data_IF_598966024048
#
_entry.id   IF_598966024048
#
_cell.length_a   1.000
_cell.length_b   1.000
_cell.length_c   1.000
_cell.angle_alpha   90.00
_cell.angle_beta   90.00
_cell.angle_gamma   90.00
#
_symmetry.space_group_name_H-M   'P 1'
#
loop_
_entity.id
_entity.type
_entity.pdbx_description
1 polymer ?
#
# COMPACT_ATOMS: atom_id res chain seq x y z
N UNK A 1 8.33 -23.55 -5.12
CA UNK A 1 9.41 -23.28 -5.33
C UNK A 1 9.59 -24.16 -4.09
N UNK A 2 11.15 -24.40 -3.66
CA UNK A 2 12.06 -24.98 -2.49
C UNK A 2 12.03 -24.15 -1.15
N UNK A 3 12.32 -22.87 -1.21
CA UNK A 3 12.71 -22.14 -0.52
C UNK A 3 11.17 -21.71 0.22
N UNK A 4 11.64 -20.52 1.26
CA UNK A 4 10.56 -19.46 1.75
C UNK A 4 11.41 -18.16 2.45
N UNK A 5 10.57 -16.91 2.28
CA UNK A 5 11.36 -16.06 3.30
C UNK A 5 10.31 -15.81 4.14
N UNK A 6 10.81 -15.37 5.69
CA UNK A 6 10.08 -15.38 6.88
C UNK A 6 11.25 -13.94 7.40
N UNK A 7 9.97 -12.66 8.40
CA UNK A 7 10.82 -12.00 9.03
C UNK A 7 11.01 -12.74 10.60
N UNK A 8 11.92 -12.53 10.76
CA UNK A 8 12.46 -12.77 12.46
C UNK A 8 11.28 -12.34 13.12
N UNK A 9 11.77 -12.59 14.48
CA UNK A 9 10.46 -12.06 15.70
C UNK A 9 10.92 -10.61 16.55
N UNK A 10 12.23 -10.46 15.88
CA UNK A 10 12.84 -8.97 16.08
C UNK A 10 12.08 -7.55 15.26
N UNK A 11 11.99 -8.51 14.07
CA UNK A 11 11.75 -7.55 12.80
C UNK A 11 12.78 -6.81 12.47
N UNK A 12 13.83 -7.29 12.58
CA UNK A 12 15.36 -6.74 11.63
C UNK A 12 15.95 -7.57 10.65
N UNK A 13 15.12 -8.39 10.15
CA UNK A 13 15.87 -9.81 9.43
C UNK A 13 14.51 -9.95 8.56
N UNK A 14 15.15 -10.29 7.01
CA UNK A 14 14.35 -11.38 6.40
C UNK A 14 15.74 -12.44 5.66
N UNK A 15 14.89 -13.84 6.40
CA UNK A 15 15.54 -14.85 6.07
C UNK A 15 14.86 -15.91 5.34
N UNK A 16 15.90 -16.68 4.30
CA UNK A 16 15.70 -17.39 3.70
C UNK A 16 15.13 -18.44 4.22
N UNK A 17 14.65 -19.90 3.98
CA UNK A 17 14.58 -21.09 4.45
C UNK A 17 14.14 -21.99 3.37
N UNK A 18 14.68 -23.31 3.45
CA UNK A 18 14.47 -24.35 3.07
C UNK A 18 12.83 -24.94 3.56
N UNK A 19 12.30 -25.16 2.61
CA UNK A 19 10.64 -26.14 3.09
C UNK A 19 11.45 -27.36 3.06
N UNK A 20 12.43 -28.21 2.61
CA UNK A 20 12.58 -29.77 2.65
C UNK A 20 12.77 -29.67 4.48
N UNK A 21 13.71 -28.71 5.49
CA UNK A 21 14.22 -29.40 6.63
C UNK A 21 14.04 -27.87 7.41
N UNK A 22 13.22 -26.84 6.94
CA UNK A 22 13.03 -25.94 7.29
C UNK A 22 14.44 -24.87 8.53
N UNK A 23 15.39 -25.04 7.68
CA UNK A 23 16.54 -24.66 7.92
C UNK A 23 16.95 -23.24 7.11
N UNK A 24 17.53 -22.21 7.95
CA UNK A 24 18.13 -21.07 7.53
C UNK A 24 19.27 -21.93 6.31
N UNK A 25 18.86 -21.10 5.30
CA UNK A 25 20.09 -20.99 4.10
C UNK A 25 20.63 -19.79 4.33
N UNK A 26 20.09 -18.50 4.06
CA UNK A 26 20.68 -16.78 3.91
C UNK A 26 19.97 -16.14 4.68
N UNK A 27 20.36 -14.81 5.05
CA UNK A 27 19.64 -13.74 5.29
C UNK A 27 19.70 -12.38 4.35
N UNK A 28 18.22 -12.25 3.67
CA UNK A 28 18.42 -11.49 2.47
C UNK A 28 18.39 -9.76 2.74
N UNK A 29 17.73 -9.78 3.88
CA UNK A 29 17.65 -8.08 4.75
C UNK A 29 17.89 -8.15 6.22
N UNK A 30 18.86 -7.28 6.59
CA UNK A 30 19.44 -7.43 7.64
C UNK A 30 19.50 -5.38 7.62
N UNK A 31 18.49 -4.98 9.10
CA UNK A 31 19.02 -3.46 8.90
C UNK A 31 19.80 -3.18 9.65
N UNK A 32 20.96 -3.92 10.03
CA UNK A 32 22.11 -3.08 10.84
C UNK A 32 23.12 -3.32 9.39
N UNK A 33 23.07 -3.84 8.02
CA UNK A 33 23.96 -4.38 7.18
C UNK A 33 23.46 -3.72 6.04
N UNK A 34 22.47 -3.50 5.65
CA UNK A 34 21.73 -2.70 4.90
C UNK A 34 21.91 -1.12 3.93
N UNK A 35 22.44 -0.95 3.20
CA UNK A 35 23.11 0.49 3.05
C UNK A 35 21.83 0.99 2.90
N UNK A 36 22.25 2.40 3.57
CA UNK A 36 20.96 3.75 3.22
C UNK A 36 19.98 3.40 4.69
N UNK A 37 19.94 2.01 5.18
CA UNK A 37 19.15 2.26 6.18
C UNK A 37 18.70 2.71 7.25
N UNK A 38 18.00 3.43 7.52
CA UNK A 38 17.52 4.49 8.62
C UNK A 38 16.97 4.25 9.83
N UNK A 39 16.10 3.27 9.90
CA UNK A 39 14.94 2.17 10.72
C UNK A 39 16.11 0.90 11.76
N UNK A 40 15.38 1.00 12.49
CA UNK A 40 15.64 -0.30 13.45
C UNK A 40 15.09 -1.08 12.86
N UNK A 41 14.04 -1.27 13.26
CA UNK A 41 12.91 -2.21 12.71
C UNK A 41 11.81 -1.94 11.58
N UNK A 42 11.21 -2.93 10.75
CA UNK A 42 10.23 -2.64 9.56
C UNK A 42 8.97 -3.83 10.12
N UNK A 43 7.44 -3.78 9.46
CA UNK A 43 7.02 -4.17 9.78
C UNK A 43 6.40 -4.88 8.99
N UNK A 44 6.43 -5.24 7.55
CA UNK A 44 6.34 -6.35 6.80
C UNK A 44 7.27 -6.10 5.02
N UNK A 45 7.27 -7.54 4.55
CA UNK A 45 7.80 -6.65 3.46
C UNK A 45 6.97 -7.17 1.85
N UNK A 46 7.33 -6.99 1.07
CA UNK A 46 6.96 -7.51 -0.28
C UNK A 46 7.86 -7.81 -1.68
N UNK A 47 8.20 -9.91 -1.59
CA UNK A 47 9.01 -9.77 -2.59
C UNK A 47 8.77 -9.36 -4.23
N UNK A 48 9.63 -8.71 -4.86
CA UNK A 48 9.22 -8.53 -6.33
C UNK A 48 9.19 -10.20 -7.43
N UNK A 49 8.38 -9.83 -8.30
CA UNK A 49 8.25 -11.47 -8.89
C UNK A 49 9.57 -11.84 -9.73
N UNK A 50 10.17 -11.48 -9.84
CA UNK A 50 11.61 -11.70 -10.18
C UNK A 50 12.73 -11.85 -8.98
N UNK A 51 12.33 -11.79 -7.97
CA UNK A 51 12.81 -11.85 -6.45
C UNK A 51 14.29 -11.20 -6.72
N UNK A 52 14.41 -10.09 -7.14
CA UNK A 52 15.89 -9.52 -7.04
C UNK A 52 15.53 -8.12 -6.21
N UNK A 53 14.36 -7.93 -5.69
CA UNK A 53 13.83 -6.52 -4.74
C UNK A 53 13.02 -7.08 -3.77
N UNK A 54 13.12 -6.10 -3.00
CA UNK A 54 12.05 -6.02 -1.35
C UNK A 54 12.06 -4.80 -1.53
N UNK A 55 10.13 -4.58 -1.62
CA UNK A 55 9.64 -3.31 -0.72
C UNK A 55 9.53 -3.83 0.92
N UNK A 56 10.09 -2.85 1.50
CA UNK A 56 9.89 -2.58 2.88
C UNK A 56 9.13 -1.84 3.74
N UNK A 57 8.08 -2.39 4.50
CA UNK A 57 7.37 -1.63 4.77
C UNK A 57 7.70 -1.11 6.47
N UNK A 58 7.61 0.10 6.53
CA UNK A 58 7.66 0.94 7.79
C UNK A 58 6.75 1.71 8.24
N UNK A 59 6.52 2.33 9.85
CA UNK A 59 5.37 3.21 10.20
C UNK A 59 3.96 3.37 9.54
N UNK A 60 3.68 2.10 9.90
CA UNK A 60 2.22 1.58 9.67
C UNK A 60 1.37 2.43 10.39
N UNK A 61 0.24 2.68 9.87
CA UNK A 61 -0.73 3.53 10.45
C UNK A 61 -2.24 2.92 10.06
N UNK A 62 -3.46 2.07 10.88
CA UNK A 62 -4.29 1.66 10.51
C UNK A 62 -5.31 2.56 10.30
N UNK A 63 -6.22 2.29 8.89
CA UNK A 63 -7.31 3.21 8.43
C UNK A 63 -8.48 2.37 8.83
N UNK A 64 -9.09 1.52 8.87
CA UNK A 64 -10.02 0.48 8.85
C UNK A 64 -9.35 -1.01 8.66
N UNK A 65 -9.92 -1.94 8.85
CA UNK A 65 -9.65 -2.92 9.28
C UNK A 65 -8.61 -3.81 8.57
N UNK A 66 -8.51 -4.00 7.50
CA UNK A 66 -7.24 -4.49 6.46
C UNK A 66 -6.64 -2.97 5.81
N UNK A 67 -6.82 -1.51 5.30
CA UNK A 67 -6.45 -0.32 5.06
C UNK A 67 -5.62 0.21 6.36
N UNK A 68 -4.48 0.65 5.62
CA UNK A 68 -3.47 1.45 6.57
C UNK A 68 -2.30 1.67 5.24
N UNK A 69 -1.92 2.97 6.09
CA UNK A 69 -0.80 3.63 5.02
C UNK A 69 0.42 3.30 5.83
N UNK A 70 1.37 3.50 4.74
CA UNK A 70 2.90 3.02 5.24
C UNK A 70 3.72 3.30 4.68
N UNK A 71 5.43 4.09 4.93
CA UNK A 71 6.54 3.89 4.15
C UNK A 71 7.13 2.70 3.77
N UNK A 72 7.65 3.26 2.65
CA UNK A 72 7.99 2.08 1.91
C UNK A 72 9.37 2.36 1.11
N UNK A 73 9.96 1.62 1.26
CA UNK A 73 11.43 1.38 0.95
C UNK A 73 11.90 0.36 -0.34
N UNK A 74 12.26 0.59 -1.34
CA UNK A 74 12.66 -0.53 -1.89
C UNK A 74 14.34 -0.60 -2.02
N UNK A 75 14.04 -2.32 -1.19
CA UNK A 75 15.44 -2.94 -1.34
C UNK A 75 15.80 -3.34 -2.52
N UNK A 76 17.28 -3.53 -3.18
CA UNK A 76 17.81 -4.16 -3.77
C UNK A 76 19.12 -5.19 -3.12
N UNK A 77 18.28 -6.25 -3.81
CA UNK A 77 19.13 -7.39 -2.81
C UNK A 77 20.77 -7.45 -3.23
N UNK A 78 21.16 -7.77 -4.57
CA UNK A 78 22.30 -7.62 -5.43
C UNK A 78 23.28 -6.31 -4.73
N UNK A 79 22.35 -5.29 -4.47
CA UNK A 79 23.00 -4.26 -4.31
C UNK A 79 23.59 -3.72 -2.61
N UNK A 80 22.66 -4.61 -1.94
CA UNK A 80 22.41 -4.48 -0.45
C UNK A 80 22.33 -2.85 -0.48
N UNK A 81 21.11 -2.49 -0.84
CA UNK A 81 21.21 -0.99 -0.62
C UNK A 81 19.22 -0.89 -1.05
N UNK A 82 19.07 0.17 0.28
CA UNK A 82 17.69 0.96 0.29
C UNK A 82 17.77 2.24 -0.51
N UNK A 83 16.52 2.43 -0.73
CA UNK A 83 15.82 3.97 -1.59
C UNK A 83 14.29 4.31 -0.97
N UNK A 84 14.01 5.46 -0.68
CA UNK A 84 12.65 5.28 -0.62
C UNK A 84 11.99 5.09 -1.96
N UNK A 85 10.20 4.49 -1.95
CA UNK A 85 10.17 4.28 -2.65
C UNK A 85 9.44 5.57 -3.51
N UNK A 86 8.90 6.34 -2.19
CA UNK A 86 8.12 7.56 -2.61
C UNK A 86 8.91 9.10 -1.95
N UNK A 87 8.90 10.51 -1.93
CA UNK A 87 9.47 11.24 -1.05
C UNK A 87 7.90 11.93 -0.86
N UNK A 88 7.24 11.39 -1.30
CA UNK A 88 5.55 12.16 -1.41
C UNK A 88 4.84 11.92 -0.01
N UNK A 89 5.00 10.98 0.70
CA UNK A 89 4.40 10.84 2.12
C UNK A 89 4.28 9.54 2.03
N UNK A 90 3.20 9.00 2.93
CA UNK A 90 2.65 7.52 3.19
C UNK A 90 2.01 6.87 2.00
N UNK A 91 2.01 5.70 1.51
CA UNK A 91 1.54 4.96 0.77
C UNK A 91 0.73 4.10 1.08
N UNK A 92 -0.44 3.47 -0.14
CA UNK A 92 -1.35 2.21 0.56
C UNK A 92 -0.93 1.16 -0.41
N UNK A 93 -1.13 -0.10 -0.04
CA UNK A 93 -1.16 -1.03 -0.81
C UNK A 93 -0.24 -1.33 -2.28
N UNK A 94 1.11 -1.22 -2.24
CA UNK A 94 1.89 -0.84 -3.50
C UNK A 94 2.13 -2.62 -3.91
N UNK A 95 2.27 -2.42 -5.28
CA UNK A 95 2.33 -3.81 -5.85
C UNK A 95 3.30 -3.40 -7.05
N UNK A 96 4.06 -4.69 -7.40
CA UNK A 96 5.04 -4.57 -8.33
C UNK A 96 4.41 -5.24 -9.48
N UNK A 97 4.33 -4.23 -11.09
CA UNK A 97 4.84 -4.94 -11.89
C UNK A 97 4.90 -6.41 -12.41
N UNK A 98 4.21 -6.96 -13.30
CA UNK A 98 4.59 -8.67 -13.28
C UNK A 98 6.00 -8.77 -13.71
N UNK A 99 6.79 -7.89 -14.54
CA UNK A 99 8.06 -8.33 -15.21
C UNK A 99 8.43 -7.25 -14.01
N UNK A 100 8.35 -6.45 -12.80
CA UNK A 100 9.54 -6.21 -11.58
C UNK A 100 10.01 -4.90 -12.00
N UNK A 101 9.51 -3.99 -12.45
CA UNK A 101 10.30 -3.08 -13.34
C UNK A 101 9.38 -1.79 -12.89
N UNK A 102 8.45 -1.61 -12.31
CA UNK A 102 7.18 -1.10 -11.79
C UNK A 102 6.93 -0.86 -10.89
N UNK A 103 6.40 -0.17 -10.12
CA UNK A 103 5.51 -0.17 -8.86
C UNK A 103 4.32 0.88 -8.63
N UNK A 104 3.05 0.32 -8.84
CA UNK A 104 2.31 1.32 -8.09
C UNK A 104 1.82 1.13 -7.43
N UNK A 105 1.29 2.68 -6.29
CA UNK A 105 0.58 2.13 -5.04
C UNK A 105 -0.59 3.32 -5.63
N UNK A 106 -1.38 3.68 -4.04
CA UNK A 106 -2.03 4.73 -3.87
C UNK A 106 -1.64 5.50 -2.90
N UNK A 107 -1.61 6.95 -2.52
CA UNK A 107 -1.59 8.09 -1.47
C UNK A 107 -2.56 9.25 -2.10
N UNK A 108 -3.10 9.48 -1.24
CA UNK A 108 -4.33 10.21 -0.87
C UNK A 108 -5.11 10.43 -1.94
N UNK A 109 -6.03 8.99 -2.14
CA UNK A 109 -6.39 8.51 -2.85
C UNK A 109 -6.59 8.53 -4.18
N UNK A 110 -5.26 8.21 -4.75
CA UNK A 110 -4.54 8.30 -5.99
C UNK A 110 -3.81 7.55 -5.96
N UNK A 111 -4.07 7.24 -7.49
CA UNK A 111 -2.99 5.80 -8.39
C UNK A 111 -1.78 6.95 -8.77
N UNK A 112 -0.79 6.41 -8.11
CA UNK A 112 0.79 6.43 -8.34
C UNK A 112 1.48 5.24 -9.25
N UNK A 113 2.31 5.82 -9.88
CA UNK A 113 3.28 4.93 -10.44
C UNK A 113 4.68 5.36 -10.73
N UNK A 114 5.53 4.07 -10.15
CA UNK A 114 6.92 4.37 -10.10
C UNK A 114 7.94 3.35 -11.19
N UNK A 115 8.57 3.61 -11.82
CA UNK A 115 9.75 3.26 -12.76
C UNK A 115 10.81 3.26 -12.71
N UNK A 116 11.12 1.89 -12.31
CA UNK A 116 12.42 1.45 -11.21
C UNK A 116 14.01 2.07 -12.36
N UNK A 117 13.74 1.27 -13.57
CA UNK A 117 14.65 2.02 -14.45
C UNK A 117 15.10 2.90 -14.92
N UNK A 118 14.32 3.69 -14.51
CA UNK A 118 14.50 5.40 -14.83
C UNK A 118 14.85 6.77 -13.50
N UNK A 119 15.92 5.27 -12.73
CA UNK A 119 15.86 6.16 -11.45
C UNK A 119 14.92 6.52 -10.14
N UNK A 120 14.20 5.34 -10.46
CA UNK A 120 12.73 5.69 -9.39
C UNK A 120 11.51 6.58 -9.89
N UNK A 121 11.41 6.91 -10.85
CA UNK A 121 10.28 8.56 -12.04
C UNK A 121 9.27 7.94 -11.54
N UNK A 122 8.86 8.66 -10.45
CA UNK A 122 7.35 8.53 -10.27
C UNK A 122 6.41 9.70 -11.19
N UNK A 123 5.11 8.82 -11.42
CA UNK A 123 4.50 9.87 -11.80
C UNK A 123 2.75 9.68 -11.68
N UNK A 124 2.24 10.47 -11.14
CA UNK A 124 0.70 10.21 -11.08
C UNK A 124 -0.44 9.76 -12.18
N UNK A 125 -1.01 8.91 -11.57
CA UNK A 125 -1.94 7.97 -12.80
C UNK A 125 -3.21 8.79 -12.63
N UNK A 126 -3.79 8.78 -11.49
CA UNK A 126 -5.52 9.72 -11.20
C UNK A 126 -4.98 11.15 -10.38
N UNK A 127 -6.29 11.91 -10.55
CA UNK A 127 -6.04 13.32 -10.39
C UNK A 127 -6.95 13.70 -9.48
N UNK A 128 -8.13 13.09 -9.29
CA UNK A 128 -9.81 13.23 -9.33
C UNK A 128 -9.89 12.78 -7.38
N UNK A 129 -8.72 11.88 -7.18
CA UNK A 129 -9.12 11.03 -5.20
C UNK A 129 -9.05 12.63 -4.59
N UNK A 130 -9.87 12.45 -3.46
CA UNK A 130 -10.18 13.29 -2.51
C UNK A 130 -11.19 12.49 -1.45
N UNK A 131 -10.25 12.91 -0.19
CA UNK A 131 -11.19 12.45 1.01
C UNK A 131 -12.41 12.84 1.18
N UNK A 132 -13.48 11.45 1.14
CA UNK A 132 -14.68 11.96 1.29
C UNK A 132 -15.35 11.90 0.46
N UNK A 133 -14.61 11.96 -1.20
CA UNK A 133 -15.26 12.15 -2.15
C UNK A 133 -14.92 11.04 -3.58
N UNK A 134 -13.72 10.88 -3.97
CA UNK A 134 -13.44 9.69 -4.76
C UNK A 134 -12.19 9.32 -4.60
N UNK A 135 -12.29 7.85 -4.42
CA UNK A 135 -11.05 6.75 -4.00
C UNK A 135 -10.67 6.02 -5.51
N UNK A 136 -9.45 6.04 -5.65
CA UNK A 136 -9.10 5.30 -7.15
C UNK A 136 -7.92 4.14 -6.30
N UNK A 137 -8.38 3.21 -6.88
CA UNK A 137 -7.84 2.00 -6.70
C UNK A 137 -7.96 1.72 -5.44
N UNK A 138 -8.41 2.10 -4.49
CA UNK A 138 -8.51 1.30 -3.10
C UNK A 138 -10.41 1.51 -2.78
N UNK A 139 -10.60 0.53 -1.81
CA UNK A 139 -11.97 0.49 -1.61
C UNK A 139 -12.71 1.40 -0.89
N UNK A 140 -14.00 1.95 -0.68
CA UNK A 140 -14.81 2.29 0.28
C UNK A 140 -14.44 1.63 1.18
N UNK A 141 -15.56 2.01 2.46
CA UNK A 141 -15.61 1.46 3.56
C UNK A 141 -16.09 0.14 3.68
N UNK A 142 -17.35 0.34 2.98
CA UNK A 142 -18.52 -0.80 3.10
C UNK A 142 -17.55 -2.00 1.96
N UNK A 143 -17.29 -1.78 1.05
CA UNK A 143 -16.57 -2.64 0.16
C UNK A 143 -15.41 -2.80 0.73
N UNK A 144 -14.75 -2.45 1.49
CA UNK A 144 -13.66 -3.05 1.97
C UNK A 144 -13.94 -4.29 2.92
N UNK A 145 -14.90 -3.68 4.10
CA UNK A 145 -15.39 -4.50 4.72
C UNK A 145 -16.21 -5.94 4.43
N UNK A 146 -17.46 -5.66 3.48
CA UNK A 146 -18.04 -7.13 3.25
C UNK A 146 -17.24 -7.41 2.23
N UNK A 147 -16.43 -7.21 1.01
CA UNK A 147 -15.82 -7.90 0.12
C UNK A 147 -14.29 -8.58 0.74
N UNK A 148 -13.21 -7.91 1.51
CA UNK A 148 -12.50 -8.36 2.47
C UNK A 148 -11.20 -7.88 1.88
N UNK A 149 -10.99 -6.88 0.59
CA UNK A 149 -9.77 -6.32 0.16
C UNK A 149 -9.81 -4.80 0.63
N UNK A 150 -8.39 -4.41 0.12
CA UNK A 150 -7.89 -3.49 0.80
C UNK A 150 -7.26 -2.52 -0.82
N UNK A 151 -7.06 -3.12 -2.15
CA UNK A 151 -6.32 -3.02 -3.28
C UNK A 151 -7.59 -3.02 -3.86
N UNK A 152 -7.81 -2.32 -4.45
CA UNK A 152 -8.85 -2.14 -5.89
C UNK A 152 -8.19 -1.67 -7.23
N UNK A 153 -6.69 -2.33 -7.52
CA UNK A 153 -5.75 -2.05 -8.77
C UNK A 153 -5.00 -3.76 -9.31
N UNK A 154 -5.16 -3.32 -10.24
CA UNK A 154 -4.07 -4.62 -10.48
C UNK A 154 -3.51 -4.23 -11.97
N UNK A 155 -2.62 -4.41 -11.98
CA UNK A 155 -1.11 -5.22 -13.55
C UNK A 155 -2.03 -5.82 -14.54
N UNK A 156 -1.37 -5.63 -15.66
CA UNK A 156 -1.98 -6.25 -16.89
C UNK A 156 -0.73 -7.04 -17.52
N UNK A 157 -0.83 -8.43 -17.90
CA UNK A 157 -0.04 -9.63 -17.39
C UNK A 157 1.17 -9.33 -18.16
N UNK A 158 1.23 -8.54 -18.94
CA UNK A 158 2.32 -7.89 -19.91
C UNK A 158 2.79 -6.29 -19.72
N UNK A 159 2.31 -5.98 -17.92
CA UNK A 159 3.18 -5.62 -17.64
C UNK A 159 2.62 -3.84 -18.38
N UNK A 160 1.90 -3.46 -19.18
CA UNK A 160 1.98 -2.10 -19.85
C UNK A 160 0.50 -1.81 -19.31
N UNK A 161 -0.78 -1.99 -18.49
CA UNK A 161 -2.03 -1.26 -18.77
C UNK A 161 -1.90 -1.73 -17.15
N UNK A 162 -2.68 -0.43 -16.29
CA UNK A 162 -3.58 -0.51 -14.76
C UNK A 162 -4.97 -0.74 -14.88
N UNK A 163 -6.09 -1.79 -14.47
CA UNK A 163 -7.00 -1.67 -14.39
C UNK A 163 -7.22 -1.40 -12.83
N UNK A 164 -8.25 -0.63 -12.87
CA UNK A 164 -8.55 0.15 -11.12
C UNK A 164 -10.29 -0.17 -11.20
N UNK A 165 -10.66 0.21 -10.12
CA UNK A 165 -11.73 0.60 -9.82
C UNK A 165 -12.26 2.21 -9.05
N UNK A 166 -12.64 2.89 -9.27
CA UNK A 166 -13.01 4.16 -8.76
C UNK A 166 -14.35 4.19 -8.17
N UNK A 167 -14.51 4.86 -6.32
CA UNK A 167 -15.26 4.35 -5.72
C UNK A 167 -15.81 5.96 -5.47
N UNK A 168 -16.59 6.73 -6.61
CA UNK A 168 -17.21 8.04 -5.89
C UNK A 168 -18.24 7.79 -4.74
N UNK A 169 -18.28 8.32 -3.73
CA UNK A 169 -18.77 8.40 -2.50
C UNK A 169 -19.19 9.68 -2.13
N UNK A 170 -19.30 10.33 -2.90
CA UNK A 170 -19.88 12.05 -2.40
C UNK A 170 -21.10 11.99 -2.40
N UNK A 171 -22.06 11.10 -2.64
CA UNK A 171 -23.31 11.01 -2.23
C UNK A 171 -23.53 10.24 -0.35
N UNK A 172 -22.72 9.42 -0.08
CA UNK A 172 -22.30 8.72 0.59
C UNK A 172 -22.97 9.47 2.17
N UNK A 173 -23.44 9.05 3.02
CA UNK A 173 -23.97 9.82 4.17
C UNK A 173 -22.07 9.85 5.12
N UNK A 174 -22.05 11.23 5.81
CA UNK A 174 -20.75 11.09 6.68
C UNK A 174 -21.09 10.64 7.95
N UNK A 175 -20.58 9.57 8.74
CA UNK A 175 -20.64 9.18 9.84
C UNK A 175 -19.63 9.65 11.00
N UNK A 176 -20.10 10.11 12.17
CA UNK A 176 -19.09 10.35 13.23
C UNK A 176 -18.93 9.66 14.54
N UNK A 177 -17.67 9.46 14.60
CA UNK A 177 -17.92 8.76 15.97
C UNK A 177 -17.17 9.62 16.74
N UNK A 178 -17.23 9.57 18.17
CA UNK A 178 -16.45 10.16 19.33
C UNK A 178 -15.38 9.22 19.56
N UNK A 179 -14.12 10.19 19.78
CA UNK A 179 -13.09 9.28 19.95
C UNK A 179 -12.96 9.86 21.36
N UNK A 180 -13.00 8.83 22.82
CA UNK A 180 -12.37 9.03 24.16
C UNK A 180 -11.24 8.84 24.15
N UNK A 181 -10.05 9.90 24.18
CA UNK A 181 -8.98 8.74 25.09
C UNK A 181 -8.50 8.13 26.04
N UNK A 182 -7.72 6.93 25.62
CA UNK A 182 -7.62 6.22 26.79
C UNK A 182 -6.93 6.10 27.03
N UNK A 183 -6.03 4.77 27.88
CA UNK A 183 -4.86 4.57 28.25
C UNK A 183 -3.36 4.62 27.37
N UNK A 184 -4.13 4.04 26.29
CA UNK A 184 -2.89 4.07 24.55
C UNK A 184 -3.93 5.23 23.47
N UNK A 185 -3.82 6.07 23.69
CA UNK A 185 -4.39 7.23 22.31
C UNK A 185 -3.64 6.75 21.34
N UNK A 186 -4.31 6.45 20.45
CA UNK A 186 -4.44 6.29 18.91
C UNK A 186 -3.71 8.07 18.14
N UNK A 187 -4.72 8.80 18.74
CA UNK A 187 -4.72 10.43 18.38
C UNK A 187 -3.99 11.07 19.37
N UNK A 188 -2.71 11.95 19.66
CA UNK A 188 -2.45 12.49 20.61
C UNK A 188 -3.02 13.77 20.68
N UNK A 189 -3.57 14.21 19.85
CA UNK A 189 -4.57 15.19 19.32
C UNK A 189 -5.50 15.25 19.98
N UNK A 190 -6.64 14.07 20.64
CA UNK A 190 -6.99 13.69 21.89
C UNK A 190 -7.21 13.20 23.24
N UNK A 191 -5.83 13.39 23.69
CA UNK A 191 -5.35 13.13 24.71
C UNK A 191 -5.75 13.90 25.63
N UNK A 192 -6.21 14.77 25.59
CA UNK A 192 -7.31 15.57 26.53
C UNK A 192 -8.15 15.66 26.41
N UNK A 193 -9.00 15.83 25.05
CA UNK A 193 -10.03 16.38 25.14
C UNK A 193 -11.03 15.32 24.09
N UNK A 194 -12.06 14.85 24.20
CA UNK A 194 -13.13 13.76 23.34
C UNK A 194 -12.66 14.63 21.74
N UNK A 195 -12.71 13.69 20.53
CA UNK A 195 -12.26 14.47 19.52
C UNK A 195 -13.68 13.61 18.71
N UNK A 196 -13.43 13.75 17.29
CA UNK A 196 -14.61 13.62 16.39
C UNK A 196 -13.90 12.53 15.17
N UNK A 197 -14.12 11.16 14.92
CA UNK A 197 -13.65 10.61 14.21
C UNK A 197 -14.85 10.17 13.33
N UNK A 198 -14.83 11.31 11.50
CA UNK A 198 -15.86 11.14 10.40
C UNK A 198 -15.45 10.10 9.18
N UNK A 199 -16.03 9.62 9.04
CA UNK A 199 -15.92 8.39 7.12
C UNK A 199 -17.33 8.22 6.98
N UNK A 200 -17.07 7.61 5.70
CA UNK A 200 -18.14 8.21 4.64
C UNK A 200 -18.98 6.56 5.24
N UNK A 201 -19.90 6.35 5.65
CA UNK A 201 -20.42 5.10 6.27
C UNK A 201 -22.10 5.24 5.87
N UNK A 202 -22.68 4.47 5.39
CA UNK A 202 -24.11 4.43 4.82
C UNK A 202 -24.53 3.32 5.61
N UNK A 203 -25.67 3.48 6.47
CA UNK A 203 -26.66 2.84 6.93
C UNK A 203 -27.97 1.99 6.31
N UNK A 204 -28.16 1.18 6.63
CA UNK A 204 -28.63 0.16 5.77
C UNK A 204 -30.23 1.07 4.93
N UNK A 205 -30.55 0.60 3.69
CA UNK A 205 -30.97 1.73 2.84
C UNK A 205 -30.95 3.21 2.60
N UNK A 206 -29.56 3.44 2.99
CA UNK A 206 -28.65 4.64 2.40
C UNK A 206 -27.83 4.31 0.99
N UNK A 207 -27.48 5.79 0.57
CA UNK A 207 -26.94 5.40 -0.75
C UNK A 207 -25.65 4.79 -0.57
N UNK A 208 -25.57 4.22 -1.41
CA UNK A 208 -23.55 3.31 -1.38
C UNK A 208 -22.81 4.54 -2.63
N UNK A 209 -21.67 4.31 -2.44
CA UNK A 209 -20.52 4.49 -3.87
C UNK A 209 -21.37 4.34 -4.99
N UNK A 210 -21.17 5.03 -5.96
CA UNK A 210 -20.95 4.62 -7.08
C UNK A 210 -19.71 4.10 -7.91
N UNK A 211 -19.43 2.91 -7.97
CA UNK A 211 -18.50 2.17 -8.46
C UNK A 211 -18.58 2.15 -10.06
N UNK A 212 -17.10 2.11 -10.53
CA UNK A 212 -16.83 2.60 -12.08
C UNK A 212 -15.65 1.69 -12.29
N UNK A 213 -15.41 1.06 -13.52
CA UNK A 213 -13.84 0.07 -13.62
C UNK A 213 -13.23 1.11 -14.53
N UNK A 214 -11.94 1.21 -14.30
CA UNK A 214 -11.07 1.81 -15.58
C UNK A 214 -9.62 1.52 -15.84
N UNK A 215 -9.42 1.75 -16.79
CA UNK A 215 -7.97 1.16 -17.31
C UNK A 215 -6.76 2.27 -17.20
N UNK A 216 -5.88 1.79 -17.46
CA UNK A 216 -5.02 3.18 -17.42
C UNK A 216 -3.33 2.53 -18.45
N UNK A 217 -3.14 2.81 -19.68
CA UNK A 217 -2.57 2.57 -21.03
C UNK A 217 -1.00 3.56 -20.39
N UNK A 218 0.38 2.60 -19.97
CA UNK A 218 1.30 2.99 -18.99
C UNK A 218 1.93 4.34 -20.08
N UNK A 219 1.75 3.63 -21.45
CA UNK A 219 2.73 4.32 -22.65
C UNK A 219 2.36 5.50 -23.10
N UNK A 220 1.21 5.32 -23.25
CA UNK A 220 0.15 6.84 -24.04
C UNK A 220 -0.50 7.48 -22.90
N UNK A 221 -0.50 7.44 -21.58
CA UNK A 221 -1.07 7.85 -20.45
C UNK A 221 -2.93 8.05 -20.64
N UNK A 222 -3.51 7.17 -21.22
CA UNK A 222 -4.60 7.25 -21.51
C UNK A 222 -5.60 6.62 -20.59
N UNK A 223 -5.75 7.04 -19.65
CA UNK A 223 -7.45 6.75 -18.85
C UNK A 223 -8.91 6.25 -19.81
N UNK A 224 -9.03 4.98 -19.75
CA UNK A 224 -10.59 5.12 -20.38
C UNK A 224 -11.34 4.11 -19.02
N UNK A 225 -12.27 4.51 -18.95
CA UNK A 225 -13.26 4.42 -18.70
C UNK A 225 -14.33 2.80 -19.08
N UNK A 226 -14.11 1.81 -18.60
CA UNK A 226 -15.07 0.61 -19.31
C UNK A 226 -16.45 0.18 -19.29
#
# INVERSE_FOLDING_TARGET
GETYLQMNQERTKIIKYSFKNGKEIETIFDVTTARDCKFKTFDGYILSPDETKLLIQTETAPIYRRSFTAIYHIFSIKNNKLEPLSDGGPQQVPLFSPDGQQIAFVRENNIYLVKLLYGNSESQVTKDGKFGEVLNGIPDWVNEEEFGYNRAFDFSADSKMIAFIRFDETKVPMFSFMLYEGQYPTLKQYASYPGTYSYKYPLAGMTNSTVTVHTYDIKSHVTRKM
#
